data_IF_118229570095
#
_entry.id   IF_118229570095
#
_cell.length_a   1.000
_cell.length_b   1.000
_cell.length_c   1.000
_cell.angle_alpha   90.00
_cell.angle_beta   90.00
_cell.angle_gamma   90.00
#
_symmetry.space_group_name_H-M   'P 1'
#
loop_
_entity.id
_entity.type
_entity.pdbx_description
1 polymer ?
#
# COMPACT_ATOMS: atom_id res chain seq x y z
N UNK A 1 -1.87 4.97 -21.44
CA UNK A 1 -0.83 5.54 -21.20
C UNK A 1 -0.74 6.06 -19.63
N UNK A 2 -0.29 5.50 -18.66
CA UNK A 2 -0.12 6.59 -17.64
C UNK A 2 0.81 7.91 -17.05
N UNK A 3 0.35 8.74 -16.89
CA UNK A 3 0.60 10.19 -17.15
C UNK A 3 0.86 10.94 -15.68
N UNK A 4 -0.29 10.29 -14.23
CA UNK A 4 0.21 10.75 -13.16
C UNK A 4 -0.01 9.51 -12.31
N UNK A 5 1.49 9.36 -11.31
CA UNK A 5 1.62 8.98 -10.06
C UNK A 5 1.31 9.42 -8.84
N UNK A 6 0.89 8.81 -7.88
CA UNK A 6 0.28 9.16 -6.63
C UNK A 6 1.81 8.32 -5.44
N UNK A 7 2.87 8.83 -4.90
CA UNK A 7 3.82 7.79 -4.46
C UNK A 7 4.09 8.45 -2.66
N UNK A 8 3.71 7.34 -2.16
CA UNK A 8 3.62 8.08 -0.75
C UNK A 8 4.52 6.41 0.14
N UNK A 9 5.30 6.41 -0.02
CA UNK A 9 5.81 5.17 1.24
C UNK A 9 6.73 5.54 1.96
N UNK A 10 6.70 4.48 2.97
CA UNK A 10 7.56 4.54 4.29
C UNK A 10 8.62 3.87 4.04
N UNK A 11 9.34 2.12 3.18
CA UNK A 11 10.08 2.12 2.70
C UNK A 11 10.79 2.68 1.90
N UNK A 12 11.71 3.24 1.94
CA UNK A 12 12.19 4.30 0.65
C UNK A 12 13.02 3.31 -0.12
N UNK A 13 12.65 2.04 -0.27
CA UNK A 13 14.24 1.24 -1.03
C UNK A 13 13.43 0.99 -2.47
N UNK A 14 14.27 1.76 -3.29
CA UNK A 14 14.45 1.71 -4.51
C UNK A 14 13.32 2.83 -5.51
N UNK A 15 12.69 3.37 -4.12
CA UNK A 15 11.50 4.57 -4.59
C UNK A 15 12.28 5.48 -5.77
N UNK A 16 13.78 5.95 -5.63
CA UNK A 16 14.08 6.99 -6.14
C UNK A 16 14.43 6.92 -7.99
N UNK A 17 15.00 5.46 -7.90
CA UNK A 17 15.17 5.37 -9.59
C UNK A 17 13.83 4.66 -9.63
N UNK A 18 12.83 4.22 -9.24
CA UNK A 18 11.57 4.24 -9.39
C UNK A 18 10.95 5.63 -10.37
N UNK A 19 11.44 6.70 -9.57
CA UNK A 19 10.66 7.69 -9.88
C UNK A 19 11.02 8.60 -10.79
N UNK A 20 12.64 8.41 -10.96
CA UNK A 20 13.47 8.84 -12.21
C UNK A 20 13.25 8.35 -13.25
N UNK A 21 12.33 6.68 -13.45
CA UNK A 21 12.03 6.21 -14.45
C UNK A 21 10.60 6.91 -14.88
N UNK A 22 9.99 7.09 -14.11
CA UNK A 22 8.26 7.61 -14.26
C UNK A 22 8.53 8.74 -14.92
N UNK A 23 9.50 9.80 -14.58
CA UNK A 23 10.04 11.05 -14.29
C UNK A 23 10.33 11.20 -16.53
N UNK A 24 11.22 10.29 -16.18
CA UNK A 24 11.55 10.51 -17.88
C UNK A 24 10.90 9.68 -18.82
N UNK A 25 9.69 9.00 -18.47
CA UNK A 25 8.74 8.94 -19.19
C UNK A 25 7.59 9.88 -19.50
N UNK A 26 7.89 10.97 -18.71
CA UNK A 26 7.02 12.29 -18.94
C UNK A 26 5.57 11.85 -17.61
N UNK A 27 5.53 10.78 -16.58
CA UNK A 27 5.01 10.81 -15.84
C UNK A 27 5.13 12.41 -14.78
N UNK A 28 3.63 12.52 -14.20
CA UNK A 28 3.69 13.71 -12.95
C UNK A 28 4.01 13.20 -12.04
N UNK A 29 4.43 13.58 -10.90
CA UNK A 29 4.81 12.80 -9.72
C UNK A 29 3.96 13.68 -8.60
N UNK A 30 2.82 12.99 -8.04
CA UNK A 30 2.40 13.98 -6.86
C UNK A 30 3.19 12.99 -5.48
N UNK A 31 3.44 13.57 -4.30
CA UNK A 31 3.71 13.15 -3.35
C UNK A 31 3.72 14.31 -1.92
N UNK A 32 4.05 13.54 -0.92
CA UNK A 32 3.85 13.72 0.22
C UNK A 32 5.34 13.46 1.66
N UNK A 33 5.35 14.60 2.73
CA UNK A 33 6.07 14.37 3.66
C UNK A 33 7.76 13.93 3.21
N UNK A 34 8.31 12.81 3.66
CA UNK A 34 9.34 12.55 3.69
C UNK A 34 9.60 11.84 1.93
N UNK A 35 9.00 11.39 1.25
CA UNK A 35 8.72 11.13 0.32
C UNK A 35 8.85 12.13 -0.95
N UNK A 36 8.39 13.29 -0.78
CA UNK A 36 8.09 14.12 -1.61
C UNK A 36 9.82 14.86 -1.44
N UNK A 37 10.08 15.10 -0.36
CA UNK A 37 11.24 16.06 0.37
C UNK A 37 12.51 14.67 -0.52
N UNK A 38 12.74 13.85 -0.39
CA UNK A 38 13.72 12.57 -0.74
C UNK A 38 13.76 12.64 -2.31
N UNK A 39 12.60 12.87 -3.53
CA UNK A 39 12.52 12.95 -4.44
C UNK A 39 12.90 14.36 -5.16
N UNK A 40 12.35 15.34 -4.18
CA UNK A 40 13.08 16.97 -4.45
C UNK A 40 14.46 16.75 -4.46
N UNK A 41 15.05 16.68 -3.16
CA UNK A 41 16.31 16.69 -3.00
C UNK A 41 16.85 16.25 -4.01
N UNK A 42 16.49 15.26 -4.59
CA UNK A 42 17.24 14.32 -5.39
C UNK A 42 17.15 14.65 -7.36
N UNK A 43 16.58 16.01 -7.20
CA UNK A 43 16.07 16.27 -8.37
C UNK A 43 14.98 16.14 -9.31
N UNK A 44 14.07 15.12 -8.59
CA UNK A 44 12.91 14.35 -9.28
C UNK A 44 11.58 15.74 -9.40
N UNK A 45 11.09 16.18 -9.89
CA UNK A 45 10.00 17.20 -10.41
C UNK A 45 8.53 16.65 -9.47
N UNK A 46 8.97 16.68 -8.62
CA UNK A 46 7.44 16.54 -7.55
C UNK A 46 5.74 17.52 -7.08
N UNK A 47 5.06 17.51 -7.78
CA UNK A 47 4.39 18.44 -6.95
C UNK A 47 3.48 17.67 -5.22
N UNK A 48 3.67 18.38 -4.15
CA UNK A 48 2.80 17.77 -2.97
C UNK A 48 1.77 17.85 -3.43
N UNK A 49 1.31 16.87 -2.31
CA UNK A 49 -0.39 16.80 -2.22
C UNK A 49 -0.90 17.77 -1.64
N UNK A 50 -0.59 18.35 -0.87
CA UNK A 50 -0.79 19.72 -0.13
C UNK A 50 -1.35 21.13 -1.58
N UNK A 51 -0.50 21.50 -2.28
CA UNK A 51 -0.29 21.98 -3.40
C UNK A 51 -1.37 21.39 -4.50
N UNK A 52 -1.35 20.24 -4.56
CA UNK A 52 -2.26 19.57 -5.38
C UNK A 52 -4.01 19.48 -5.05
N UNK A 53 -4.46 19.43 -3.92
CA UNK A 53 -5.48 19.25 -2.91
C UNK A 53 -6.10 20.81 -2.86
N UNK A 54 -4.64 21.58 -2.41
CA UNK A 54 -5.38 23.53 -2.09
C UNK A 54 -5.59 23.35 -0.86
N UNK A 55 -5.39 22.16 0.08
CA UNK A 55 -6.04 22.23 1.61
C UNK A 55 -4.06 21.67 2.01
N UNK A 56 -4.35 22.61 3.78
CA UNK A 56 -2.54 22.81 4.25
C UNK A 56 -2.81 21.42 5.08
N UNK A 57 -1.40 21.12 5.43
CA UNK A 57 -1.41 19.87 6.83
C UNK A 57 -1.81 20.53 7.56
N UNK A 58 -2.37 19.41 8.48
CA UNK A 58 -3.20 19.98 9.81
C UNK A 58 -3.10 18.31 10.45
N UNK A 59 -3.75 18.52 11.60
CA UNK A 59 -3.22 17.03 12.58
C UNK A 59 -2.22 16.24 12.54
N UNK A 60 -0.99 17.06 12.57
CA UNK A 60 0.43 15.87 12.13
C UNK A 60 -0.04 15.67 10.81
N UNK A 61 -0.45 15.28 9.62
CA UNK A 61 -0.70 14.82 8.42
C UNK A 61 -1.22 13.47 8.40
N UNK A 62 -2.26 13.55 9.60
CA UNK A 62 -3.24 12.49 9.59
C UNK A 62 -4.22 12.52 8.67
N UNK A 63 -4.63 13.52 7.77
CA UNK A 63 -5.89 13.31 6.81
C UNK A 63 -5.83 13.93 5.97
N UNK A 64 -4.16 14.30 5.31
CA UNK A 64 -3.31 14.99 3.87
C UNK A 64 -3.73 13.82 2.94
N UNK A 65 -3.71 12.68 2.57
CA UNK A 65 -4.36 12.22 1.53
C UNK A 65 -6.04 12.04 1.82
N UNK A 66 -6.68 12.06 2.53
CA UNK A 66 -8.10 11.72 3.14
C UNK A 66 -9.02 12.59 2.17
N UNK A 67 -8.84 13.19 0.86
CA UNK A 67 -9.72 14.62 -0.26
C UNK A 67 -10.07 13.44 -1.55
N UNK A 68 -11.61 14.18 -1.26
CA UNK A 68 -12.21 13.59 -2.37
C UNK A 68 -11.14 14.55 -4.11
N UNK A 69 -10.33 15.18 -3.68
CA UNK A 69 -9.66 15.43 -5.27
C UNK A 69 -8.10 13.87 -5.32
N UNK A 70 -8.16 13.30 -4.32
CA UNK A 70 -7.51 12.20 -4.59
C UNK A 70 -8.26 11.15 -4.72
N UNK A 71 -9.24 10.96 -3.76
CA UNK A 71 -9.78 9.69 -4.30
C UNK A 71 -10.41 9.30 -5.45
N UNK A 72 -11.03 10.83 -5.62
CA UNK A 72 -11.89 11.08 -6.98
C UNK A 72 -11.25 10.68 -8.19
N UNK A 73 -9.91 10.97 -7.98
CA UNK A 73 -8.61 10.70 -9.32
C UNK A 73 -8.14 9.36 -9.14
N UNK A 74 -8.36 8.84 -8.53
CA UNK A 74 -7.96 6.91 -8.02
C UNK A 74 -9.32 6.50 -8.84
N UNK A 75 -11.05 7.02 -7.91
CA UNK A 75 -11.79 5.49 -8.01
C UNK A 75 -12.49 6.22 -9.42
N UNK A 76 -12.89 7.77 -9.89
CA UNK A 76 -13.19 7.40 -11.39
C UNK A 76 -13.06 6.75 -12.17
N UNK A 77 -13.85 5.25 -12.62
CA UNK A 77 -13.98 5.04 -13.73
C UNK A 77 -14.18 5.54 -14.51
N UNK A 78 -12.89 5.26 -15.77
CA UNK A 78 -12.83 6.02 -17.01
C UNK A 78 -13.64 5.74 -18.36
N UNK A 79 -14.24 4.34 -17.96
CA UNK A 79 -15.17 3.53 -19.26
C UNK A 79 -16.77 4.30 -18.55
N UNK A 80 -16.90 4.91 -18.07
CA UNK A 80 -18.35 5.66 -17.38
C UNK A 80 -18.76 7.15 -17.36
N UNK A 81 -19.27 7.64 -18.33
CA UNK A 81 -19.25 9.32 -18.89
C UNK A 81 -19.79 10.21 -17.96
N UNK A 82 -20.47 9.76 -16.63
CA UNK A 82 -21.10 10.22 -15.73
C UNK A 82 -19.48 10.55 -14.67
N UNK A 83 -18.97 9.74 -14.47
CA UNK A 83 -17.79 10.01 -13.40
C UNK A 83 -17.23 10.97 -14.47
N UNK A 84 -16.63 10.57 -15.40
CA UNK A 84 -15.23 11.26 -16.43
C UNK A 84 -16.52 12.80 -16.68
N UNK A 85 -17.32 13.13 -16.49
CA UNK A 85 -17.70 14.54 -16.60
C UNK A 85 -17.73 15.19 -15.06
N UNK A 86 -18.08 14.13 -13.96
CA UNK A 86 -17.82 14.66 -12.66
C UNK A 86 -16.33 15.38 -12.23
N UNK A 87 -15.42 14.81 -12.84
CA UNK A 87 -14.07 14.68 -12.58
C UNK A 87 -13.66 16.12 -13.37
N UNK A 88 -14.38 16.26 -14.52
CA UNK A 88 -14.32 18.02 -15.27
C UNK A 88 -14.75 18.92 -14.56
N UNK A 89 -15.55 18.61 -14.47
CA UNK A 89 -16.63 19.94 -13.54
C UNK A 89 -15.79 20.29 -12.03
N UNK A 90 -15.40 19.23 -11.70
CA UNK A 90 -14.25 19.78 -10.01
C UNK A 90 -12.92 19.59 -10.76
N UNK A 91 -12.76 20.05 -11.52
CA UNK A 91 -10.97 20.19 -12.28
C UNK A 91 -10.29 18.98 -11.09
N UNK A 92 -10.82 17.30 -11.11
CA UNK A 92 -10.31 16.38 -10.50
C UNK A 92 -9.46 15.72 -11.40
N UNK A 93 -8.10 15.86 -11.60
CA UNK A 93 -7.32 14.82 -13.01
C UNK A 93 -7.31 13.32 -12.52
N UNK A 94 -6.90 12.91 -13.08
CA UNK A 94 -7.20 10.94 -12.81
C UNK A 94 -5.74 10.74 -12.61
N UNK A 95 -5.56 10.08 -11.24
CA UNK A 95 -4.50 9.58 -10.73
C UNK A 95 -4.60 8.29 -11.51
N UNK A 96 -2.92 7.69 -12.17
CA UNK A 96 -2.77 6.26 -13.19
C UNK A 96 -2.06 5.21 -12.22
N UNK A 97 -1.28 5.73 -11.50
CA UNK A 97 -0.54 4.85 -10.56
C UNK A 97 -0.68 5.31 -9.04
N UNK A 98 -0.31 4.52 -8.00
CA UNK A 98 -0.74 4.53 -6.57
C UNK A 98 0.48 3.93 -6.39
N UNK A 99 1.60 4.52 -5.48
CA UNK A 99 2.39 3.77 -4.71
C UNK A 99 2.90 3.70 -3.27
N UNK A 100 2.16 3.04 -2.74
CA UNK A 100 1.95 3.34 -1.21
C UNK A 100 2.66 1.89 -0.34
N UNK A 101 3.27 1.98 0.37
CA UNK A 101 3.63 0.69 1.33
C UNK A 101 3.09 1.50 2.54
N UNK A 102 2.94 0.96 3.55
CA UNK A 102 2.36 0.74 4.94
C UNK A 102 3.54 1.40 6.10
N UNK A 103 3.27 2.26 6.64
CA UNK A 103 4.27 2.19 8.28
C UNK A 103 4.35 0.42 9.03
N UNK A 104 5.63 0.16 9.20
CA UNK A 104 5.66 -0.94 9.56
C UNK A 104 4.94 -1.20 11.36
N UNK A 105 3.43 -1.23 11.81
CA UNK A 105 2.56 -1.48 12.34
C UNK A 105 3.47 -2.60 13.20
N UNK A 106 3.62 -3.65 12.34
CA UNK A 106 4.14 -4.71 13.47
C UNK A 106 5.77 -4.59 14.24
N UNK A 107 6.49 -3.50 13.33
CA UNK A 107 7.64 -3.22 13.90
C UNK A 107 7.59 -2.61 14.73
N UNK A 108 6.78 -1.48 14.88
CA UNK A 108 6.42 -0.80 15.80
C UNK A 108 5.84 -1.45 17.50
N UNK A 109 4.91 -2.32 17.08
CA UNK A 109 4.82 -3.26 18.31
C UNK A 109 5.50 -4.67 18.77
N UNK A 110 6.81 -4.25 18.17
CA UNK A 110 7.78 -5.85 18.32
C UNK A 110 8.69 -4.86 18.92
N UNK A 111 8.98 -3.69 19.39
CA UNK A 111 9.50 -3.10 20.52
C UNK A 111 9.25 -3.49 21.75
N UNK A 112 9.98 -3.72 23.05
CA UNK A 112 9.95 -3.88 24.28
C UNK A 112 9.59 -2.90 24.78
N UNK A 113 9.95 -1.64 24.68
CA UNK A 113 9.36 -0.29 25.26
C UNK A 113 8.17 0.59 24.26
N UNK A 114 7.52 -0.61 23.45
CA UNK A 114 6.48 0.33 22.77
C UNK A 114 5.47 0.80 23.61
N UNK A 115 5.02 1.84 23.78
CA UNK A 115 3.81 2.33 24.23
C UNK A 115 2.46 2.25 23.80
N UNK A 116 1.27 2.32 24.16
CA UNK A 116 -0.11 2.17 23.54
C UNK A 116 -0.27 3.36 22.85
N UNK A 117 0.26 4.53 22.99
CA UNK A 117 0.15 5.59 22.63
C UNK A 117 0.94 5.56 21.10
N UNK A 118 2.24 5.12 20.89
CA UNK A 118 3.42 4.70 20.50
C UNK A 118 2.55 3.67 19.00
N UNK A 119 1.87 2.62 19.59
CA UNK A 119 0.98 1.75 18.43
C UNK A 119 -0.09 1.96 18.04
N UNK A 120 -0.78 3.26 18.38
CA UNK A 120 -1.87 4.35 17.92
C UNK A 120 -1.96 5.33 17.06
N UNK A 121 -0.17 6.08 17.32
CA UNK A 121 0.47 6.88 16.65
C UNK A 121 0.97 6.49 15.54
N UNK A 122 1.05 4.90 15.13
CA UNK A 122 1.62 4.60 13.84
C UNK A 122 0.35 3.55 13.38
N UNK A 123 -0.46 3.71 13.17
CA UNK A 123 -1.80 2.98 12.63
C UNK A 123 -1.95 3.99 11.62
N UNK A 124 -1.85 3.44 10.31
CA UNK A 124 -1.45 4.25 9.15
C UNK A 124 -3.48 4.17 8.61
N UNK A 125 -4.26 5.35 8.13
CA UNK A 125 -5.18 5.56 7.64
C UNK A 125 -5.78 6.17 6.53
N UNK A 126 -4.66 7.27 6.18
CA UNK A 126 -4.37 7.11 4.35
C UNK A 126 -3.92 6.27 3.73
N UNK A 127 -2.84 5.38 3.64
CA UNK A 127 -2.35 4.42 3.40
C UNK A 127 -2.98 3.67 2.80
N UNK A 128 -3.99 2.97 3.76
CA UNK A 128 -4.71 1.41 3.20
C UNK A 128 -5.79 2.27 2.52
N UNK A 129 -6.46 3.55 2.65
CA UNK A 129 -7.54 3.75 1.80
C UNK A 129 -7.10 4.07 0.65
N UNK A 130 -6.12 4.69 0.22
CA UNK A 130 -5.39 4.75 -0.81
C UNK A 130 -4.98 3.42 -1.53
N UNK A 131 -4.40 2.55 -1.04
CA UNK A 131 -4.40 0.82 -1.48
C UNK A 131 -5.53 1.02 -1.77
N UNK A 132 -6.63 0.71 -1.00
CA UNK A 132 -7.95 0.01 -1.06
C UNK A 132 -8.45 0.51 -1.97
N UNK A 133 -8.11 2.03 -2.70
CA UNK A 133 -9.56 2.78 -3.40
C UNK A 133 -8.56 2.49 -4.94
N UNK A 134 -7.44 2.22 -4.71
CA UNK A 134 -6.12 1.96 -6.16
C UNK A 134 -6.51 0.58 -6.69
N UNK A 135 -6.67 -0.50 -5.72
CA UNK A 135 -6.84 -1.53 -5.83
C UNK A 135 -8.46 -2.06 -6.53
N UNK A 136 -9.49 -1.49 -5.61
CA UNK A 136 -10.71 -1.26 -5.99
C UNK A 136 -10.75 -1.14 -7.71
N UNK A 137 -10.29 0.00 -8.18
CA UNK A 137 -10.31 0.43 -9.56
C UNK A 137 -9.08 0.24 -10.64
N UNK A 138 -8.78 -1.22 -10.50
CA UNK A 138 -7.78 -1.57 -10.80
C UNK A 138 -7.30 -1.79 -12.24
N UNK A 139 -8.65 -1.65 -13.05
CA UNK A 139 -8.78 -1.17 -14.64
C UNK A 139 -8.35 -0.50 -14.96
N UNK A 140 -8.49 0.65 -14.12
CA UNK A 140 -7.89 1.90 -14.80
C UNK A 140 -6.73 2.75 -13.97
N UNK A 141 -6.20 1.92 -12.44
CA UNK A 141 -5.17 2.36 -11.76
C UNK A 141 -4.14 0.90 -11.63
N UNK A 142 -2.62 1.49 -11.95
CA UNK A 142 -1.95 0.60 -11.21
C UNK A 142 -1.65 0.73 -9.86
N UNK A 143 -1.99 -0.22 -9.13
CA UNK A 143 -1.50 -0.15 -7.65
C UNK A 143 -0.18 -0.86 -6.66
N UNK A 144 0.93 -0.12 -6.70
CA UNK A 144 2.03 -1.16 -5.52
C UNK A 144 2.08 -0.99 -4.30
N UNK A 145 2.84 -1.95 -3.55
CA UNK A 145 2.54 -2.08 -1.92
C UNK A 145 3.85 -2.76 -1.30
N UNK A 146 4.65 -2.89 -2.57
CA UNK A 146 6.07 -3.26 -2.29
C UNK A 146 7.45 -3.43 -3.23
N UNK A 147 8.34 -2.79 -2.86
CA UNK A 147 9.20 -2.50 -3.62
C UNK A 147 9.93 -3.56 -5.41
N UNK A 148 9.61 -4.52 -4.67
CA UNK A 148 9.80 -5.86 -5.21
C UNK A 148 9.30 -5.56 -6.89
N UNK A 149 8.30 -5.17 -6.90
CA UNK A 149 7.13 -5.10 -7.72
C UNK A 149 7.71 -4.12 -8.61
N UNK A 150 8.65 -3.04 -8.16
CA UNK A 150 9.27 -1.68 -8.95
C UNK A 150 9.55 -1.86 -10.35
N UNK A 151 10.92 -3.03 -10.52
CA UNK A 151 11.30 -3.60 -11.73
C UNK A 151 10.69 -3.87 -12.88
N UNK A 152 9.53 -4.70 -12.19
CA UNK A 152 8.43 -6.04 -13.29
C UNK A 152 7.40 -4.91 -13.68
N UNK A 153 7.20 -3.37 -12.78
CA UNK A 153 5.94 -2.82 -13.76
C UNK A 153 6.68 -1.78 -14.74
N UNK A 154 7.74 -1.67 -14.11
CA UNK A 154 8.65 -0.50 -15.09
C UNK A 154 8.78 -1.04 -16.31
N UNK A 155 9.11 -2.75 -16.03
CA UNK A 155 9.63 -3.40 -17.48
C UNK A 155 8.29 -3.25 -18.64
N UNK A 156 7.16 -3.82 -18.18
CA UNK A 156 6.01 -3.70 -18.59
C UNK A 156 5.38 -2.42 -19.07
N UNK A 157 5.76 -1.63 -18.19
CA UNK A 157 5.19 -0.21 -19.19
C UNK A 157 6.10 0.13 -20.31
N UNK A 158 7.45 0.08 -19.70
CA UNK A 158 8.46 0.24 -20.96
C UNK A 158 8.13 -0.33 -22.28
N UNK A 159 7.58 -1.82 -22.36
CA UNK A 159 7.51 -2.49 -23.51
C UNK A 159 6.03 -2.32 -24.15
N UNK A 160 4.93 -1.42 -23.10
CA UNK A 160 3.39 -1.58 -23.79
C UNK A 160 3.11 0.37 -23.33
N UNK A 161 4.28 0.81 -23.72
CA UNK A 161 4.17 2.53 -24.50
C UNK A 161 3.36 3.22 -23.22
N UNK A 162 3.95 2.89 -21.88
CA UNK A 162 3.31 3.20 -20.68
C UNK A 162 1.86 2.82 -20.13
N UNK A 163 1.85 1.46 -20.34
CA UNK A 163 0.51 1.05 -20.40
C UNK A 163 0.95 -0.51 -19.39
N UNK A 164 0.15 -0.99 -18.22
CA UNK A 164 0.75 -2.43 -18.02
C UNK A 164 -1.16 -2.81 -18.24
N UNK A 165 -0.69 -4.62 -18.27
CA UNK A 165 -1.70 -5.12 -18.91
C UNK A 165 -2.67 -5.50 -17.49
N UNK A 166 -3.85 -6.03 -18.13
CA UNK A 166 -5.15 -6.42 -17.17
C UNK A 166 -4.76 -7.27 -15.78
N UNK A 167 -3.76 -8.21 -16.51
CA UNK A 167 -3.52 -9.38 -15.74
C UNK A 167 -2.53 -8.71 -14.17
N UNK A 168 -1.27 -8.07 -14.78
CA UNK A 168 -0.23 -7.37 -13.62
C UNK A 168 -1.55 -5.96 -12.79
N UNK A 169 -2.29 -5.72 -13.76
CA UNK A 169 -2.82 -4.43 -12.44
C UNK A 169 -4.04 -5.16 -11.64
N UNK A 170 -4.49 -6.49 -11.87
CA UNK A 170 -5.39 -7.61 -11.19
C UNK A 170 -4.21 -8.21 -10.04
N UNK A 171 -3.06 -9.13 -10.31
CA UNK A 171 -2.30 -9.15 -9.53
C UNK A 171 -1.77 -8.26 -8.77
N UNK A 172 -1.84 -6.86 -8.42
CA UNK A 172 -1.12 -6.52 -7.83
C UNK A 172 -2.47 -6.09 -7.10
N UNK A 173 -3.63 -5.61 -7.50
CA UNK A 173 -4.46 -5.40 -6.58
C UNK A 173 -4.86 -6.49 -5.39
N UNK A 174 -4.79 -7.66 -6.08
CA UNK A 174 -4.87 -9.18 -4.99
C UNK A 174 -3.74 -8.72 -4.28
N UNK A 175 -2.84 -8.51 -4.46
CA UNK A 175 -1.26 -8.41 -3.52
C UNK A 175 -1.64 -7.24 -2.71
N UNK A 176 -2.35 -6.17 -2.72
CA UNK A 176 -2.88 -5.11 -1.89
C UNK A 176 -3.94 -5.29 -1.28
N UNK A 177 -5.27 -6.30 -1.39
CA UNK A 177 -6.05 -6.55 -0.80
C UNK A 177 -5.50 -7.70 0.47
N UNK A 178 -4.49 -8.71 0.09
CA UNK A 178 -4.02 -9.22 0.55
C UNK A 178 -2.76 -8.65 2.23
N UNK A 179 -1.96 -7.52 1.48
CA UNK A 179 -1.47 -6.70 2.48
C UNK A 179 -1.97 -6.02 3.39
N UNK A 180 -3.37 -5.37 3.46
CA UNK A 180 -4.46 -4.51 3.84
C UNK A 180 -5.18 -5.27 5.05
N UNK A 181 -5.22 -6.74 4.38
CA UNK A 181 -5.80 -7.38 5.14
C UNK A 181 -4.97 -8.34 6.17
N UNK A 182 -3.72 -8.07 6.20
CA UNK A 182 -2.49 -8.57 6.94
C UNK A 182 -2.58 -7.51 7.83
N UNK A 183 -2.43 -6.06 7.36
CA UNK A 183 -1.96 -4.88 8.19
C UNK A 183 -3.23 -4.78 9.30
N UNK A 184 -4.55 -4.84 9.24
CA UNK A 184 -5.89 -4.71 10.09
C UNK A 184 -5.76 -5.97 10.69
N UNK A 185 -5.41 -7.28 10.10
CA UNK A 185 -4.88 -8.42 11.42
C UNK A 185 -3.85 -8.20 12.53
N UNK A 186 -3.07 -7.29 12.46
CA UNK A 186 -1.66 -6.65 12.66
C UNK A 186 -2.10 -6.32 14.16
N UNK A 187 -3.16 -5.47 14.10
CA UNK A 187 -3.77 -3.93 14.37
C UNK A 187 -4.71 -5.28 15.51
N UNK A 188 -5.42 -6.18 15.06
CA UNK A 188 -6.96 -6.73 15.64
C UNK A 188 -5.44 -7.38 16.94
N UNK A 189 -4.82 -8.73 16.39
CA UNK A 189 -4.35 -8.95 17.64
C UNK A 189 -3.21 -8.15 18.51
N UNK A 190 -2.77 -6.96 18.21
CA UNK A 190 -2.30 -6.08 19.27
C UNK A 190 -3.28 -5.69 19.97
N UNK A 191 -4.06 -5.12 19.63
CA UNK A 191 -5.55 -4.39 20.60
C UNK A 191 -6.19 -5.66 21.48
N UNK A 192 -6.28 -7.16 21.31
CA UNK A 192 -6.78 -7.82 21.91
C UNK A 192 -6.34 -8.93 22.80
N UNK A 193 -4.80 -8.42 22.14
CA UNK A 193 -3.79 -8.88 23.19
C UNK A 193 -3.36 -8.26 24.43
N UNK A 194 -3.94 -6.67 24.47
CA UNK A 194 -3.81 -5.57 25.75
C UNK A 194 -4.64 -6.02 26.70
N UNK A 195 -4.16 -6.18 27.97
CA UNK A 195 -4.94 -6.25 29.30
C UNK A 195 -5.43 -5.49 29.41
N UNK A 196 -6.52 -5.56 30.88
CA UNK A 196 -7.21 -4.21 31.09
C UNK A 196 -6.48 -2.91 31.94
N UNK A 197 -5.15 -3.34 31.90
CA UNK A 197 -4.02 -2.02 32.34
C UNK A 197 -3.77 -1.65 30.52
N UNK A 198 -4.07 -1.60 29.75
CA UNK A 198 -3.70 -1.32 28.26
C UNK A 198 -2.61 -0.90 28.49
N UNK A 199 -1.45 -1.95 28.79
CA UNK A 199 0.17 -1.76 28.99
C UNK A 199 0.61 -2.89 27.82
N UNK A 200 1.81 -2.54 27.21
CA UNK A 200 2.21 -3.26 25.78
C UNK A 200 3.18 -4.36 26.50
N UNK A 201 3.77 -4.06 27.63
CA UNK A 201 5.37 -5.08 28.56
C UNK A 201 4.14 -6.37 29.16
N UNK A 202 2.79 -5.94 29.74
CA UNK A 202 2.02 -6.85 30.09
C UNK A 202 0.89 -7.86 29.20
N UNK A 203 1.27 -7.29 27.81
CA UNK A 203 0.03 -8.12 27.10
C UNK A 203 0.08 -9.71 26.62
N UNK A 204 -1.27 -10.46 26.51
CA UNK A 204 -1.04 -11.59 26.54
C UNK A 204 -0.47 -12.13 25.07
N UNK A 205 0.44 -13.16 25.07
CA UNK A 205 0.74 -13.86 23.80
C UNK A 205 -0.10 -14.27 22.84
N UNK A 206 -1.48 -14.40 23.21
CA UNK A 206 -2.84 -15.58 22.84
C UNK A 206 -3.60 -14.15 22.71
N UNK A 207 -4.13 -13.23 21.55
CA UNK A 207 -5.35 -12.43 21.69
C UNK A 207 -6.49 -12.89 21.80
N UNK A 208 -7.17 -12.35 22.20
CA UNK A 208 -8.36 -12.70 22.10
C UNK A 208 -9.62 -12.94 20.70
N UNK A 209 -8.67 -12.22 19.49
CA UNK A 209 -8.93 -12.51 18.00
C UNK A 209 -7.73 -12.42 17.32
N UNK A 210 -7.71 -13.95 17.15
CA UNK A 210 -6.78 -14.24 16.31
C UNK A 210 -6.53 -14.32 14.76
N UNK A 211 -6.07 -13.46 13.80
CA UNK A 211 -6.00 -13.52 12.87
C UNK A 211 -4.43 -14.03 12.31
N UNK A 212 -4.28 -14.77 11.25
CA UNK A 212 -2.97 -16.04 11.08
C UNK A 212 -2.37 -15.34 9.56
N UNK A 213 -1.78 -15.07 9.17
CA UNK A 213 -1.25 -14.88 7.60
C UNK A 213 -0.36 -15.59 6.85
N UNK A 214 -0.90 -16.63 6.46
CA UNK A 214 0.42 -17.15 5.64
C UNK A 214 0.72 -17.05 3.84
N UNK A 215 1.70 -17.31 3.40
CA UNK A 215 1.94 -17.21 1.88
C UNK A 215 2.12 -18.85 1.51
N UNK A 216 1.57 -19.04 0.35
CA UNK A 216 1.41 -20.33 0.02
C UNK A 216 3.19 -20.09 -0.90
N UNK A 217 3.45 -21.32 -0.77
CA UNK A 217 5.10 -21.99 -1.21
C UNK A 217 4.80 -22.80 -2.03
N UNK A 218 4.12 -23.94 -2.21
CA UNK A 218 3.86 -24.65 -3.47
C UNK A 218 2.37 -25.59 -3.32
N UNK A 219 1.76 -26.29 -4.12
CA UNK A 219 0.73 -27.30 -3.89
C UNK A 219 1.25 -28.63 -3.92
N UNK A 220 0.58 -29.32 -3.15
CA UNK A 220 1.21 -30.72 -2.56
C UNK A 220 0.93 -31.39 -3.33
N UNK A 221 1.29 -32.65 -3.93
CA UNK A 221 1.13 -33.47 -4.90
C UNK A 221 -0.44 -34.21 -4.38
N UNK A 222 -0.58 -34.20 -2.49
CA UNK A 222 -1.34 -34.90 -1.96
C UNK A 222 -1.44 -34.44 -0.29
N UNK A 223 -2.03 -34.45 0.30
CA UNK A 223 -2.22 -34.47 1.60
C UNK A 223 -1.96 -35.68 2.26
N UNK A 224 -2.68 -36.41 3.53
CA UNK A 224 -2.17 -36.63 4.34
C UNK A 224 -2.20 -38.53 3.57
N UNK A 225 -3.26 -38.74 2.69
CA UNK A 225 -3.92 -39.94 1.61
C UNK A 225 -3.75 -38.85 0.26
N UNK A 226 -3.74 -40.38 -1.12
CA UNK A 226 -3.35 -39.53 -2.27
C UNK A 226 -5.23 -39.13 -2.78
N UNK A 227 -5.74 -39.08 -2.23
CA UNK A 227 -7.38 -38.34 -2.43
C UNK A 227 -7.86 -37.11 -1.81
N UNK A 228 -6.68 -36.84 -0.76
CA UNK A 228 -6.84 -35.28 -0.28
C UNK A 228 -5.82 -34.55 -0.86
N UNK A 229 -6.08 -33.29 -1.33
CA UNK A 229 -5.62 -32.61 -1.57
C UNK A 229 -4.82 -31.81 -0.58
N UNK A 230 -3.57 -31.03 -0.72
CA UNK A 230 -2.83 -30.14 0.08
C UNK A 230 -1.76 -29.21 -0.20
N UNK A 231 -1.69 -28.35 0.43
CA UNK A 231 -0.89 -26.93 0.07
C UNK A 231 0.43 -26.60 1.20
N UNK A 232 1.45 -26.19 1.14
CA UNK A 232 2.42 -26.19 2.23
C UNK A 232 2.13 -24.71 2.21
N UNK A 233 2.12 -23.86 3.29
CA UNK A 233 2.01 -22.18 3.27
C UNK A 233 3.24 -22.20 4.18
N UNK A 234 3.96 -20.90 4.53
CA UNK A 234 4.57 -20.52 5.32
C UNK A 234 4.28 -18.90 6.19
N UNK A 235 4.67 -19.42 7.35
CA UNK A 235 4.74 -17.68 7.74
C UNK A 235 5.51 -16.59 7.17
N UNK A 236 4.68 -15.38 7.37
CA UNK A 236 5.63 -13.78 6.47
C UNK A 236 6.84 -13.97 7.22
N UNK A 237 7.14 -14.00 8.64
CA UNK A 237 7.73 -13.95 9.57
C UNK A 237 8.82 -15.49 9.76
N UNK A 238 9.93 -15.55 9.61
CA UNK A 238 10.50 -16.69 9.50
C UNK A 238 11.10 -17.03 11.16
N UNK A 239 10.83 -17.78 11.50
CA UNK A 239 10.63 -18.18 12.93
C UNK A 239 12.54 -19.62 12.98
N UNK A 240 13.07 -19.20 13.76
CA UNK A 240 14.83 -19.52 14.14
C UNK A 240 14.24 -21.28 14.33
N UNK A 241 14.66 -21.92 13.13
CA UNK A 241 14.57 -23.02 13.55
C UNK A 241 13.09 -24.15 13.24
N UNK A 242 12.55 -22.93 12.13
CA UNK A 242 11.07 -23.53 11.64
C UNK A 242 11.55 -24.13 10.01
N UNK A 243 10.64 -24.71 9.71
CA UNK A 243 11.05 -25.23 7.77
C UNK A 243 11.24 -24.05 7.04
N UNK A 244 9.93 -22.77 7.16
CA UNK A 244 9.71 -21.39 6.26
C UNK A 244 8.99 -20.75 7.42
#
# INVERSE_FOLDING_TARGET
MIKQALISVSDKTGVLDFARTLSAMGVNILSTGGTAKLLADNGVKVTEVADYTGFPEMLDGRVKTLHPKVHGGILARRDFPEHVAALAQHAIPTIDMVVVNLYPFQQTIAKEQCTLEDAIENIDIGGPAMLRSAAKNHKDVIVICDPSDYARVLAELKAGNGEATYETKFALAKKVFAHTAQYDGAITNYFTSLGQDKQHASRSAYPATLNLHFEKMQEMRYGENPHQSAAFYRDTKAIAGALA
#
